data_IF_882166980938
#
_entry.id   IF_882166980938
#
_cell.length_a   1.000
_cell.length_b   1.000
_cell.length_c   1.000
_cell.angle_alpha   90.00
_cell.angle_beta   90.00
_cell.angle_gamma   90.00
#
_symmetry.space_group_name_H-M   'P 1'
#
loop_
_entity.id
_entity.type
_entity.pdbx_description
1 polymer ?
#
# COMPACT_ATOMS: atom_id res chain seq x y z
N UNK A 1 16.60 -40.06 38.47
CA UNK A 1 16.94 -39.89 37.16
C UNK A 1 15.48 -40.08 36.48
N UNK A 2 14.96 -39.36 36.70
CA UNK A 2 15.20 -37.93 35.98
C UNK A 2 13.68 -37.84 35.35
N UNK A 3 12.66 -37.26 35.70
CA UNK A 3 11.35 -37.00 34.72
C UNK A 3 11.27 -36.31 33.35
N UNK A 4 11.71 -36.50 32.25
CA UNK A 4 11.35 -35.87 31.44
C UNK A 4 10.91 -35.14 30.71
N UNK A 5 9.96 -33.70 30.89
CA UNK A 5 8.96 -32.93 30.45
C UNK A 5 8.02 -33.17 29.19
N UNK A 6 6.82 -33.54 29.07
CA UNK A 6 6.45 -32.90 27.49
C UNK A 6 6.63 -31.22 27.10
N UNK A 7 7.04 -31.19 25.83
CA UNK A 7 7.26 -30.12 24.73
C UNK A 7 6.16 -29.43 24.97
N UNK A 8 6.16 -28.10 25.56
CA UNK A 8 4.69 -27.32 25.97
C UNK A 8 4.45 -26.62 24.28
N UNK A 9 2.89 -26.75 24.23
CA UNK A 9 2.31 -25.80 23.62
C UNK A 9 2.35 -25.39 22.35
N UNK A 10 2.86 -25.62 21.25
CA UNK A 10 2.84 -24.87 19.98
C UNK A 10 1.44 -23.86 19.67
N UNK A 11 1.57 -22.62 20.28
CA UNK A 11 0.59 -21.99 19.87
C UNK A 11 0.37 -21.84 18.64
N UNK A 12 -0.86 -21.62 17.82
CA UNK A 12 -1.10 -21.18 16.61
C UNK A 12 -0.35 -20.21 16.63
N UNK A 13 1.14 -19.73 15.86
CA UNK A 13 1.33 -18.35 15.32
C UNK A 13 -0.15 -18.18 14.45
N UNK A 14 -1.15 -17.16 15.03
CA UNK A 14 -1.76 -16.73 14.12
C UNK A 14 -1.03 -16.07 13.21
N UNK A 15 -1.26 -16.37 11.71
CA UNK A 15 -0.91 -15.90 10.23
C UNK A 15 -1.65 -14.40 10.57
N UNK A 16 -1.32 -13.49 10.37
CA UNK A 16 -1.77 -11.83 10.19
C UNK A 16 -3.13 -12.80 9.35
N UNK A 17 -4.33 -12.55 9.75
CA UNK A 17 -5.55 -13.25 8.79
C UNK A 17 -5.69 -11.68 8.38
N UNK A 18 -5.02 -11.20 7.46
CA UNK A 18 -5.33 -10.26 6.47
C UNK A 18 -5.11 -10.16 5.41
N UNK A 19 -5.96 -10.70 4.23
CA UNK A 19 -5.66 -11.02 3.01
C UNK A 19 -4.57 -9.92 2.14
N UNK A 20 -3.53 -10.41 1.74
CA UNK A 20 -2.48 -9.50 1.19
C UNK A 20 -3.41 -8.40 0.55
N UNK A 21 -2.82 -7.38 1.11
CA UNK A 21 -3.44 -5.81 0.63
C UNK A 21 -2.97 -5.82 -1.07
N UNK A 22 -3.89 -6.29 -2.24
CA UNK A 22 -3.97 -5.76 -3.49
C UNK A 22 -3.35 -4.25 -3.71
N UNK A 23 -2.44 -3.80 -4.61
CA UNK A 23 -1.76 -2.46 -4.67
C UNK A 23 -1.40 -2.49 -5.56
N UNK A 24 -2.19 -1.63 -6.96
CA UNK A 24 -1.84 -0.81 -8.04
C UNK A 24 -0.69 -0.19 -7.85
N UNK A 25 0.18 -0.08 -9.02
CA UNK A 25 0.93 0.83 -8.86
C UNK A 25 1.00 1.49 -10.18
N UNK A 26 0.78 2.73 -10.59
CA UNK A 26 1.30 3.57 -11.18
C UNK A 26 2.14 4.61 -11.05
N UNK A 27 2.14 4.29 -13.06
CA UNK A 27 3.62 4.78 -13.15
C UNK A 27 4.98 4.02 -12.82
N UNK A 28 6.69 4.59 -12.72
CA UNK A 28 7.65 4.55 -12.81
C UNK A 28 8.15 3.42 -12.02
N UNK A 29 6.93 3.17 -11.20
CA UNK A 29 7.84 1.94 -9.55
C UNK A 29 8.35 0.93 -10.46
N UNK A 30 9.77 0.80 -10.00
CA UNK A 30 9.92 -0.56 -11.12
C UNK A 30 9.83 -1.87 -10.39
N UNK A 31 10.18 -2.49 -11.73
CA UNK A 31 9.24 -4.12 -10.99
C UNK A 31 10.15 -4.64 -10.22
N UNK A 32 11.33 -4.29 -9.56
CA UNK A 32 12.21 -4.50 -8.66
C UNK A 32 11.58 -3.95 -7.15
N UNK A 33 11.14 -3.45 -7.25
CA UNK A 33 10.26 -2.64 -6.03
C UNK A 33 8.55 -3.79 -5.90
N UNK A 34 8.35 -4.07 -6.78
CA UNK A 34 7.44 -4.87 -6.90
C UNK A 34 7.65 -6.49 -5.89
N UNK A 35 8.82 -6.89 -5.86
CA UNK A 35 9.94 -8.00 -5.14
C UNK A 35 10.48 -7.56 -3.83
N UNK A 36 10.58 -5.91 -3.24
CA UNK A 36 10.28 -5.89 -2.48
C UNK A 36 9.61 -5.45 -1.10
N UNK A 37 7.78 -6.02 -1.95
CA UNK A 37 6.81 -5.55 -1.19
C UNK A 37 6.24 -6.59 -0.84
N UNK A 38 6.46 -7.98 -1.37
CA UNK A 38 5.84 -8.94 -1.50
C UNK A 38 5.78 -9.83 0.27
N UNK A 39 7.42 -9.44 0.77
CA UNK A 39 7.23 -9.94 2.06
C UNK A 39 6.54 -9.22 3.12
N UNK A 40 6.05 -7.64 2.46
CA UNK A 40 5.58 -7.36 3.63
C UNK A 40 4.33 -7.35 3.63
N UNK A 41 3.59 -8.66 3.13
CA UNK A 41 2.17 -9.00 2.66
C UNK A 41 1.21 -8.12 2.18
N UNK A 42 1.96 -7.30 0.81
CA UNK A 42 1.84 -6.17 -0.34
C UNK A 42 1.62 -7.19 -1.77
N UNK A 43 0.36 -7.44 -2.69
CA UNK A 43 0.24 -7.94 -3.94
C UNK A 43 0.47 -6.52 -4.71
N UNK A 44 1.32 -7.03 -5.65
CA UNK A 44 1.86 -5.64 -7.06
C UNK A 44 1.19 -5.99 -8.23
N UNK A 45 -0.28 -5.49 -8.14
CA UNK A 45 -0.11 -5.26 -9.65
C UNK A 45 0.24 -3.98 -10.63
N UNK A 46 1.03 -4.77 -11.56
CA UNK A 46 1.83 -3.93 -12.10
C UNK A 46 1.39 -3.53 -13.55
N UNK A 47 1.00 -1.86 -13.50
CA UNK A 47 0.47 -2.10 -14.57
C UNK A 47 0.91 -1.17 -15.51
N UNK A 48 2.08 -0.96 -15.42
CA UNK A 48 3.21 -0.59 -16.77
C UNK A 48 3.10 1.04 -17.66
N UNK A 49 2.11 1.73 -16.86
CA UNK A 49 1.74 3.09 -17.20
C UNK A 49 0.63 4.41 -16.09
N UNK A 50 -0.43 5.05 -17.33
CA UNK A 50 -0.86 5.48 -16.51
C UNK A 50 -2.42 4.96 -16.69
N UNK A 51 -3.02 4.63 -14.47
CA UNK A 51 -3.94 3.70 -14.18
C UNK A 51 -4.76 4.57 -13.50
N UNK A 52 -6.12 4.26 -14.01
CA UNK A 52 -7.16 5.78 -13.06
C UNK A 52 -7.53 4.14 -11.85
N UNK A 53 -8.03 5.01 -10.82
CA UNK A 53 -8.73 4.62 -9.81
C UNK A 53 -9.68 3.42 -10.02
N UNK A 54 -10.27 3.96 -11.68
CA UNK A 54 -11.27 3.22 -11.73
C UNK A 54 -10.69 1.69 -12.28
N UNK A 55 -9.58 1.86 -12.97
CA UNK A 55 -9.09 0.57 -13.97
C UNK A 55 -8.68 -0.36 -12.26
N UNK A 56 -7.79 0.47 -11.51
CA UNK A 56 -7.33 -0.09 -10.42
C UNK A 56 -8.11 -1.23 -10.00
N UNK A 57 -9.20 -0.72 -9.29
CA UNK A 57 -10.29 -1.32 -8.61
C UNK A 57 -10.86 -2.25 -9.44
N UNK A 58 -10.74 -2.26 -10.76
CA UNK A 58 -11.49 -3.39 -11.65
C UNK A 58 -10.71 -4.36 -11.82
N UNK A 59 -9.32 -4.30 -11.87
CA UNK A 59 -8.67 -5.11 -11.41
C UNK A 59 -8.07 -5.90 -10.17
N UNK A 60 -8.99 -5.27 -9.14
CA UNK A 60 -9.11 -6.01 -7.51
C UNK A 60 -7.75 -5.05 -6.78
N UNK A 61 -7.65 -3.94 -7.05
CA UNK A 61 -6.61 -3.12 -6.00
C UNK A 61 -7.27 -2.99 -4.78
N UNK A 62 -7.10 -2.89 -3.74
CA UNK A 62 -7.73 -2.15 -2.74
C UNK A 62 -6.75 -1.21 -2.36
N UNK A 63 -5.79 -0.71 -2.89
CA UNK A 63 -5.14 0.67 -2.46
C UNK A 63 -4.03 0.78 -4.17
N UNK A 64 -4.16 2.04 -4.29
CA UNK A 64 -3.09 2.90 -5.70
C UNK A 64 -2.17 3.25 -5.12
N UNK A 65 -0.97 3.05 -5.12
CA UNK A 65 0.10 4.01 -5.36
C UNK A 65 0.84 4.48 -6.58
N UNK A 66 1.11 6.00 -6.08
CA UNK A 66 1.01 6.95 -7.30
C UNK A 66 2.78 7.85 -6.96
N UNK A 67 3.55 7.77 -8.19
CA UNK A 67 4.59 9.10 -8.01
C UNK A 67 4.20 10.15 -8.38
N UNK A 68 4.75 10.99 -7.75
CA UNK A 68 5.34 12.76 -7.81
C UNK A 68 5.16 13.03 -9.15
N UNK A 69 5.88 12.32 -10.23
CA UNK A 69 6.95 12.77 -11.30
C UNK A 69 5.77 12.36 -12.36
N UNK A 70 4.69 12.05 -11.73
CA UNK A 70 2.57 12.18 -12.70
C UNK A 70 1.81 13.07 -12.07
N UNK A 71 2.18 13.37 -11.48
CA UNK A 71 1.13 14.68 -10.57
C UNK A 71 0.52 15.60 -11.45
N UNK A 72 1.75 16.03 -12.47
CA UNK A 72 1.01 17.35 -13.61
C UNK A 72 -0.55 17.38 -13.78
N UNK A 73 -0.89 15.79 -14.24
CA UNK A 73 -2.19 15.57 -14.45
C UNK A 73 -3.14 15.25 -13.40
N UNK A 74 -2.90 14.84 -12.48
CA UNK A 74 -3.68 14.22 -11.51
C UNK A 74 -3.63 14.45 -9.81
N UNK A 75 -3.69 15.55 -9.92
CA UNK A 75 -4.26 16.45 -8.63
C UNK A 75 -5.90 16.12 -8.30
N UNK A 76 -6.38 16.10 -9.60
CA UNK A 76 -7.73 15.65 -8.57
C UNK A 76 -8.52 14.23 -8.23
N UNK A 77 -6.95 13.37 -8.48
CA UNK A 77 -7.40 12.54 -7.56
C UNK A 77 -6.90 12.24 -6.32
N UNK A 78 -5.89 13.03 -5.92
CA UNK A 78 -5.73 12.94 -4.67
C UNK A 78 -6.49 14.05 -3.57
N UNK A 79 -7.70 14.59 -4.88
CA UNK A 79 -9.07 15.93 -4.15
C UNK A 79 -10.31 14.90 -3.41
N UNK A 80 -10.60 13.99 -4.40
CA UNK A 80 -11.26 12.94 -4.52
C UNK A 80 -10.84 11.20 -4.51
N UNK A 81 -10.39 10.47 -3.82
CA UNK A 81 -10.18 9.10 -4.13
C UNK A 81 -10.96 8.74 -3.95
N UNK A 82 -10.90 7.21 -5.18
CA UNK A 82 -11.82 7.12 -5.15
C UNK A 82 -11.33 5.15 -4.37
N UNK A 83 -10.09 5.22 -4.43
CA UNK A 83 -9.52 4.40 -3.59
C UNK A 83 -8.38 5.04 -2.66
N UNK A 84 -8.14 3.85 -1.52
CA UNK A 84 -7.28 4.62 -0.44
C UNK A 84 -5.65 4.81 -1.59
N UNK A 85 -5.13 5.87 -1.12
CA UNK A 85 -3.56 6.52 -2.40
C UNK A 85 -2.76 6.44 -1.35
N UNK A 86 -1.74 5.89 -1.74
CA UNK A 86 0.01 6.01 -1.44
C UNK A 86 0.75 6.93 -2.42
N UNK A 87 1.34 8.16 -1.62
CA UNK A 87 1.75 9.19 -3.28
C UNK A 87 2.93 9.19 -2.64
N UNK A 88 3.96 9.15 -3.44
CA UNK A 88 5.38 8.96 -3.21
C UNK A 88 5.95 10.34 -4.19
N UNK A 89 6.35 11.28 -3.04
CA UNK A 89 7.44 12.69 -3.01
C UNK A 89 8.64 12.35 -3.61
N UNK A 90 9.09 12.67 -4.59
CA UNK A 90 10.70 12.77 -4.46
C UNK A 90 11.20 14.24 -3.48
N UNK A 91 10.36 15.11 -3.62
CA UNK A 91 10.28 16.39 -2.76
C UNK A 91 9.53 16.85 -1.74
N UNK A 92 9.38 17.31 -1.17
CA UNK A 92 8.44 17.50 0.52
C UNK A 92 6.73 18.45 -0.66
N UNK A 93 6.11 17.78 -0.69
CA UNK A 93 4.83 18.50 -1.74
C UNK A 93 3.68 18.82 -0.24
N UNK A 94 3.06 20.41 -0.32
CA UNK A 94 1.63 19.83 0.12
C UNK A 94 0.82 19.42 -0.12
N UNK A 95 0.28 18.46 0.28
CA UNK A 95 -0.88 18.08 -0.28
C UNK A 95 -1.73 17.93 0.46
N UNK A 96 -3.06 18.05 -0.21
CA UNK A 96 -4.68 18.03 1.05
C UNK A 96 -5.00 16.67 1.89
N UNK A 97 -4.98 17.25 2.88
CA UNK A 97 -5.57 16.19 3.90
C UNK A 97 -6.70 15.99 3.98
N UNK A 98 -7.00 14.48 2.97
CA UNK A 98 -7.92 14.00 2.47
C UNK A 98 -7.62 12.17 3.00
N UNK A 99 -8.77 11.92 3.94
CA UNK A 99 -8.65 10.87 4.37
C UNK A 99 -8.43 9.58 3.20
N UNK A 100 -7.67 8.37 3.56
CA UNK A 100 -7.12 7.65 2.50
C UNK A 100 -6.09 8.10 2.13
N UNK A 101 -5.61 9.25 1.53
CA UNK A 101 -4.41 9.71 0.62
C UNK A 101 -2.94 9.87 2.26
N UNK A 102 -1.79 9.19 1.88
CA UNK A 102 -0.60 9.47 2.55
C UNK A 102 0.10 9.37 1.92
N UNK A 103 1.16 10.22 2.26
CA UNK A 103 2.16 10.94 1.56
C UNK A 103 3.30 9.73 1.80
N UNK A 104 4.38 9.74 1.61
CA UNK A 104 5.66 8.94 1.44
C UNK A 104 6.62 9.31 0.70
N UNK A 105 8.04 10.34 1.45
CA UNK A 105 8.91 10.34 0.67
C UNK A 105 10.02 9.63 0.63
N UNK A 106 10.90 9.81 -0.77
CA UNK A 106 11.96 9.33 -0.99
C UNK A 106 13.06 9.68 -0.43
N UNK A 107 13.95 9.34 -0.09
CA UNK A 107 14.64 7.77 -0.38
C UNK A 107 13.77 6.71 0.31
N UNK A 108 13.08 5.57 -0.53
CA UNK A 108 11.58 4.36 0.12
C UNK A 108 12.52 3.39 0.59
N UNK A 109 11.91 3.14 1.30
CA UNK A 109 12.29 1.75 1.75
C UNK A 109 10.33 0.95 1.82
N UNK A 110 10.33 -0.13 1.19
CA UNK A 110 9.63 -1.12 1.03
C UNK A 110 8.72 -1.32 2.36
N UNK A 111 9.38 -0.82 3.69
CA UNK A 111 7.87 -1.26 5.06
C UNK A 111 7.54 0.03 4.79
N UNK A 112 8.20 1.54 4.60
CA UNK A 112 7.32 2.68 4.57
C UNK A 112 5.86 2.53 3.66
N UNK A 113 6.24 2.13 2.36
CA UNK A 113 5.11 2.18 1.60
C UNK A 113 4.12 0.81 2.24
N UNK A 114 4.90 -0.24 2.76
CA UNK A 114 3.91 -0.68 3.14
C UNK A 114 2.79 -0.91 4.68
N UNK A 115 3.61 0.23 5.30
CA UNK A 115 3.03 1.08 6.21
C UNK A 115 1.98 1.76 5.73
N UNK A 116 2.13 2.68 4.91
CA UNK A 116 1.57 3.74 4.59
C UNK A 116 0.30 2.89 3.27
N UNK A 117 0.65 2.10 3.33
CA UNK A 117 -0.56 1.29 1.73
C UNK A 117 -1.78 1.14 3.29
N UNK A 118 -1.65 0.39 4.38
CA UNK A 118 -2.27 0.29 5.89
C UNK A 118 -2.78 1.33 5.88
N UNK A 119 -2.13 2.71 6.26
CA UNK A 119 -2.25 3.64 6.84
C UNK A 119 -3.44 4.20 6.05
N UNK A 120 -3.44 4.44 4.62
CA UNK A 120 -4.43 4.78 3.67
C UNK A 120 -5.34 3.83 3.40
N UNK A 121 -5.41 2.52 3.36
CA UNK A 121 -6.67 1.93 3.52
C UNK A 121 -7.45 1.87 4.79
N UNK A 122 -6.56 1.96 6.15
CA UNK A 122 -7.59 2.24 7.38
C UNK A 122 -8.00 2.97 7.38
N UNK A 123 -7.92 4.69 7.62
CA UNK A 123 -8.80 5.80 7.07
C UNK A 123 -9.51 5.79 6.27
N UNK A 124 -8.81 5.42 5.10
CA UNK A 124 -10.39 5.33 3.94
C UNK A 124 -11.50 4.86 4.37
N UNK A 125 -11.26 3.33 4.67
CA UNK A 125 -12.40 2.68 5.68
C UNK A 125 -12.99 3.61 6.71
N UNK A 126 -12.87 3.96 7.59
CA UNK A 126 -12.93 4.80 8.69
C UNK A 126 -13.53 6.25 8.54
N UNK A 127 -13.61 6.80 7.08
CA UNK A 127 -14.09 8.01 6.61
C UNK A 127 -15.30 7.09 5.88
N UNK A 128 -15.79 6.31 5.81
CA UNK A 128 -16.94 5.99 4.95
C UNK A 128 -18.02 5.15 5.62
N UNK A 129 -17.69 4.72 6.74
CA UNK A 129 -17.84 3.67 7.98
C UNK A 129 -18.85 4.70 9.17
#
# INVERSE_FOLDING_TARGET
PGMQQPPMTGVPRQQPTGAPLAVALRAWVPQEYAAHLAPHGLHVIAAGGSVTSEQARGWGADVLVVSAECLGQDVHLLQQPQLPTVYITPQPVMIPDVPGVVQVQEPLRASDVAQATREAAAAFAAARG
#
